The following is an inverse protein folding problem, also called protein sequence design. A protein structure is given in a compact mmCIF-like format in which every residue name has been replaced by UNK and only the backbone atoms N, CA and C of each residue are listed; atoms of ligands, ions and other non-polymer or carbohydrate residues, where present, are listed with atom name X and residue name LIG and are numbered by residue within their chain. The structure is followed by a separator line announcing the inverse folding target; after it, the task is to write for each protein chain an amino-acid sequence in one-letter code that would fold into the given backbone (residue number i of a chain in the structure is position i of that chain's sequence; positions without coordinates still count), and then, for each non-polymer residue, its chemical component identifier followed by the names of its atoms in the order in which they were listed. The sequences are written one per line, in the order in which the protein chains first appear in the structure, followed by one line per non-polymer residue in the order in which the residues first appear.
data_IF_988433574391
#
_entry.id   IF_988433574391
#
_cell.length_a   1.000
_cell.length_b   1.000
_cell.length_c   1.000
_cell.angle_alpha   90.00
_cell.angle_beta   90.00
_cell.angle_gamma   90.00
#
_symmetry.space_group_name_H-M   'P 1'
#
loop_
_entity.id
_entity.type
_entity.pdbx_description
1 polymer ?
#
# COMPACT_ATOMS: atom_id res chain seq x y z
N UNK A 1 8.84 -3.92 21.33
CA UNK A 1 7.26 -3.94 21.44
C UNK A 1 6.66 -5.32 21.89
N UNK A 2 5.70 -4.57 23.23
CA UNK A 2 5.17 -6.17 24.57
C UNK A 2 3.73 -6.02 24.11
N UNK A 3 3.40 -6.93 23.13
CA UNK A 3 2.10 -7.28 22.12
C UNK A 3 0.97 -7.93 23.45
N UNK A 4 0.52 -7.87 24.00
CA UNK A 4 -0.75 -8.62 24.63
C UNK A 4 -1.62 -9.37 24.14
N UNK A 5 -1.58 -9.99 23.23
CA UNK A 5 -2.73 -10.45 22.44
C UNK A 5 -3.59 -11.25 22.84
N UNK A 6 -4.93 -10.70 22.64
CA UNK A 6 -6.06 -11.49 23.61
C UNK A 6 -6.27 -13.06 22.93
N UNK A 7 -6.91 -13.88 24.09
CA UNK A 7 -6.82 -15.58 23.68
C UNK A 7 -7.68 -15.39 22.57
N UNK A 8 -8.50 -14.58 22.54
CA UNK A 8 -9.64 -15.20 21.10
C UNK A 8 -8.92 -14.96 20.14
N UNK A 9 -8.17 -14.39 19.81
CA UNK A 9 -6.98 -13.82 18.56
C UNK A 9 -5.81 -14.68 18.54
N UNK A 10 -5.12 -15.75 19.17
CA UNK A 10 -3.98 -16.58 19.02
C UNK A 10 -3.96 -17.25 17.75
N UNK A 11 -4.96 -17.33 16.92
CA UNK A 11 -5.20 -18.11 15.63
C UNK A 11 -5.57 -17.12 14.63
N UNK A 12 -6.16 -15.92 14.87
CA UNK A 12 -7.03 -14.68 14.07
C UNK A 12 -5.79 -14.77 12.50
N UNK A 13 -6.77 -14.68 11.54
CA UNK A 13 -6.45 -14.63 10.72
C UNK A 13 -6.46 -12.88 10.10
N UNK A 14 -5.45 -12.21 9.10
CA UNK A 14 -5.92 -10.88 8.94
C UNK A 14 -7.34 -10.86 8.26
N UNK A 15 -8.17 -11.86 7.61
CA UNK A 15 -9.45 -11.47 7.19
C UNK A 15 -10.11 -11.77 8.55
N UNK A 16 -9.60 -12.18 9.42
CA UNK A 16 -11.03 -12.28 10.77
C UNK A 16 -10.77 -10.74 11.52
N UNK A 17 -9.35 -9.80 11.08
CA UNK A 17 -9.66 -8.66 11.54
C UNK A 17 -10.49 -7.45 10.61
N UNK A 18 -11.21 -8.36 9.93
CA UNK A 18 -12.40 -7.39 9.15
C UNK A 18 -13.38 -7.39 9.62
N UNK A 19 -14.58 -6.46 9.77
CA UNK A 19 -15.77 -5.94 9.78
C UNK A 19 -16.91 -6.99 9.22
N UNK A 20 -18.04 -6.44 9.32
CA UNK A 20 -19.29 -7.14 8.57
C UNK A 20 -19.34 -6.60 7.02
N UNK A 21 -18.40 -5.05 6.81
CA UNK A 21 -18.92 -4.31 5.54
C UNK A 21 -17.12 -4.06 5.00
N UNK A 22 -16.11 -5.61 4.95
CA UNK A 22 -15.30 -5.43 4.72
C UNK A 22 -14.26 -4.38 5.04
N UNK A 23 -13.68 -3.85 5.97
CA UNK A 23 -12.96 -2.83 6.50
C UNK A 23 -12.52 -3.13 8.35
N UNK A 24 -10.87 -2.66 8.22
CA UNK A 24 -10.97 -3.03 9.02
C UNK A 24 -11.82 -3.03 10.71
N UNK A 25 -11.37 -3.96 11.67
CA UNK A 25 -12.32 -3.97 12.89
C UNK A 25 -11.89 -2.86 13.89
N UNK A 26 -11.89 -1.55 13.78
CA UNK A 26 -11.56 -0.55 14.90
C UNK A 26 -11.96 -0.75 16.17
N UNK A 27 -13.17 -1.44 16.33
CA UNK A 27 -13.10 -1.24 17.68
C UNK A 27 -12.64 -2.34 17.92
N UNK A 28 -12.43 -3.58 17.42
CA UNK A 28 -11.04 -4.71 18.24
C UNK A 28 -9.86 -4.04 18.15
N UNK A 29 -9.56 -3.40 17.49
CA UNK A 29 -8.36 -3.59 17.30
C UNK A 29 -7.47 -1.94 18.13
N UNK A 30 -8.59 -1.19 18.44
CA UNK A 30 -8.06 -0.19 18.95
C UNK A 30 -7.95 -0.34 20.73
N UNK A 31 -8.23 -1.68 21.37
CA UNK A 31 -8.09 -1.77 22.97
C UNK A 31 -7.40 -2.85 22.40
N UNK A 32 -6.65 -3.43 21.51
CA UNK A 32 -5.35 -4.33 22.11
C UNK A 32 -4.31 -3.72 21.34
N UNK A 33 -4.25 -2.84 20.34
CA UNK A 33 -2.92 -2.67 19.02
C UNK A 33 -2.69 -1.30 19.53
N UNK A 34 -1.00 -0.72 19.56
CA UNK A 34 -1.26 0.36 20.01
C UNK A 34 -1.09 1.09 18.99
N UNK A 35 -1.22 2.77 19.26
CA UNK A 35 -1.82 3.85 18.11
C UNK A 35 -0.86 3.95 16.95
N UNK A 36 0.41 3.69 17.38
CA UNK A 36 1.55 4.19 16.07
C UNK A 36 1.75 2.89 15.15
N UNK A 37 1.03 1.52 15.79
CA UNK A 37 0.59 0.70 14.60
C UNK A 37 -0.39 0.96 13.72
N UNK A 38 -1.46 1.12 15.00
CA UNK A 38 -2.69 1.83 13.98
C UNK A 38 -2.79 2.34 12.82
N UNK A 39 -1.75 4.16 13.40
CA UNK A 39 -1.57 4.78 12.31
C UNK A 39 -0.77 4.23 11.22
N UNK A 40 -0.28 2.88 11.54
CA UNK A 40 0.19 2.21 10.04
C UNK A 40 -0.66 1.34 9.60
N UNK A 41 -1.35 0.84 9.95
CA UNK A 41 -2.36 0.10 9.37
C UNK A 41 -3.69 0.93 8.90
N UNK A 42 -4.04 2.01 8.77
CA UNK A 42 -4.69 3.40 8.22
C UNK A 42 -3.95 3.47 6.83
N UNK A 43 -2.99 2.80 6.63
CA UNK A 43 -2.24 3.31 5.39
C UNK A 43 -2.58 2.37 4.47
N UNK A 44 -2.49 0.57 4.91
CA UNK A 44 -3.16 -0.57 4.03
C UNK A 44 -4.90 -0.83 4.23
N UNK A 45 -4.90 -1.17 3.00
CA UNK A 45 -6.10 -1.36 2.96
C UNK A 45 -6.68 -2.78 3.44
N UNK A 46 -7.64 -3.09 3.93
CA UNK A 46 -8.36 -4.23 4.44
C UNK A 46 -8.07 -5.36 3.55
N UNK A 47 -7.85 -6.91 3.36
CA UNK A 47 -8.15 -7.81 2.68
C UNK A 47 -9.61 -7.92 2.37
N UNK A 48 -9.64 -8.21 0.56
CA UNK A 48 -10.44 -8.23 0.37
C UNK A 48 -10.77 -9.35 -0.84
N UNK A 49 -12.15 -10.36 -1.09
CA UNK A 49 -11.64 -11.14 -1.70
C UNK A 49 -11.89 -11.13 -3.16
N UNK A 50 -12.85 -9.67 -3.52
CA UNK A 50 -13.14 -9.10 -5.10
C UNK A 50 -11.87 -9.07 -5.59
N UNK A 51 -10.72 -8.14 -4.51
CA UNK A 51 -9.25 -7.61 -5.33
C UNK A 51 -8.39 -8.68 -5.60
N UNK A 52 -8.80 -10.13 -5.85
CA UNK A 52 -8.01 -10.84 -5.90
C UNK A 52 -6.72 -11.19 -5.35
N UNK A 53 -5.82 -12.22 -5.64
CA UNK A 53 -4.48 -12.30 -3.94
C UNK A 53 -3.51 -11.10 -4.31
N UNK A 54 -2.90 -10.57 -3.07
CA UNK A 54 -1.75 -9.73 -3.30
C UNK A 54 -0.70 -10.13 -4.47
N UNK A 55 -0.34 -9.81 -5.92
CA UNK A 55 0.59 -10.10 -6.60
C UNK A 55 1.86 -9.39 -6.11
N UNK A 56 3.24 -9.62 -6.05
CA UNK A 56 4.47 -8.63 -6.14
C UNK A 56 4.22 -8.76 -7.50
N UNK A 57 3.81 -7.58 -7.97
CA UNK A 57 4.05 -7.16 -9.77
C UNK A 57 5.81 -6.73 -9.76
N UNK A 58 6.46 -6.37 -8.52
CA UNK A 58 8.32 -6.09 -8.76
C UNK A 58 8.68 -7.26 -8.30
N UNK A 59 9.17 -8.12 -9.31
CA UNK A 59 10.08 -9.17 -9.88
C UNK A 59 10.86 -9.03 -10.89
N UNK A 60 11.78 -8.38 -10.95
CA UNK A 60 13.22 -9.09 -11.92
C UNK A 60 14.03 -10.05 -11.33
N UNK A 61 14.25 -10.71 -12.10
CA UNK A 61 15.20 -12.08 -11.48
C UNK A 61 16.09 -12.24 -11.08
N UNK A 62 17.02 -10.80 -11.22
CA UNK A 62 18.39 -10.66 -10.17
C UNK A 62 17.91 -9.31 -9.51
N UNK A 63 19.06 -9.64 -8.81
CA UNK A 63 19.53 -8.88 -7.38
C UNK A 63 19.18 -6.78 -7.46
N UNK A 64 18.49 -6.38 -6.70
CA UNK A 64 18.55 -5.23 -6.10
C UNK A 64 18.60 -4.10 -6.43
N UNK A 65 18.30 -3.99 -8.04
CA UNK A 65 18.13 -2.88 -9.15
C UNK A 65 16.68 -2.43 -9.43
N UNK A 66 16.14 -1.59 -8.57
CA UNK A 66 15.14 -1.44 -8.77
C UNK A 66 15.14 0.41 -9.23
N UNK A 67 14.55 0.75 -10.66
CA UNK A 67 14.64 2.07 -10.90
C UNK A 67 13.08 2.73 -10.75
N UNK A 68 12.82 3.90 -10.55
CA UNK A 68 11.10 3.95 -10.11
C UNK A 68 10.70 4.17 -11.54
N UNK A 69 11.52 4.32 -12.75
CA UNK A 69 10.89 4.16 -13.93
C UNK A 69 10.28 2.82 -14.57
N UNK A 70 11.52 1.71 -14.09
CA UNK A 70 10.50 0.32 -14.40
C UNK A 70 9.47 0.19 -13.66
N UNK A 71 9.31 0.50 -12.63
CA UNK A 71 7.92 0.56 -11.95
C UNK A 71 6.71 1.07 -12.19
N UNK A 72 7.08 3.14 -12.83
CA UNK A 72 6.23 3.38 -13.69
C UNK A 72 5.92 2.81 -14.80
N UNK A 73 6.51 2.12 -15.30
CA UNK A 73 6.65 1.52 -16.59
C UNK A 73 5.10 0.44 -16.71
N UNK A 74 5.43 -0.55 -15.44
CA UNK A 74 4.28 -1.70 -15.35
C UNK A 74 3.26 -0.81 -14.77
N UNK A 75 3.20 0.07 -14.31
CA UNK A 75 1.87 0.48 -13.33
C UNK A 75 1.45 1.39 -15.04
N UNK A 76 2.06 2.16 -15.57
CA UNK A 76 1.33 2.94 -16.29
C UNK A 76 1.52 2.10 -17.96
N UNK A 77 1.60 0.70 -18.13
CA UNK A 77 1.19 -0.31 -19.05
C UNK A 77 -0.25 -1.15 -18.67
N UNK A 78 -1.11 -0.32 -17.25
CA UNK A 78 -2.46 -0.34 -17.18
C UNK A 78 -3.22 0.46 -18.03
N UNK A 79 -3.27 0.16 -19.31
CA UNK A 79 -4.01 0.74 -20.87
C UNK A 79 -3.52 2.22 -21.16
N UNK A 80 -3.03 1.95 -22.50
CA UNK A 80 -3.27 3.49 -23.46
C UNK A 80 -4.02 4.55 -22.98
N UNK A 81 -4.25 5.32 -21.41
CA UNK A 81 -4.18 6.39 -21.71
C UNK A 81 -4.06 7.71 -22.59
N UNK A 82 -4.57 7.13 -23.82
CA UNK A 82 -4.89 8.65 -24.45
C UNK A 82 -4.24 9.69 -23.92
N UNK A 83 -3.03 10.27 -24.87
CA UNK A 83 -2.80 11.26 -24.26
C UNK A 83 -3.40 12.32 -23.58
N UNK A 84 -3.11 12.32 -22.37
CA UNK A 84 -4.47 13.28 -21.38
C UNK A 84 -3.53 14.49 -21.37
N UNK A 85 -3.84 15.10 -22.38
CA UNK A 85 -3.47 16.95 -22.15
C UNK A 85 -3.17 17.75 -20.78
N UNK A 86 -3.93 16.90 -19.95
CA UNK A 86 -3.79 17.73 -17.99
C UNK A 86 -2.68 17.43 -17.83
N UNK A 87 -2.24 15.89 -17.74
CA UNK A 87 -0.80 15.63 -17.25
C UNK A 87 0.42 15.81 -18.05
N UNK A 88 0.35 15.91 -19.34
CA UNK A 88 1.07 16.25 -20.32
C UNK A 88 1.68 17.72 -19.51
N UNK A 89 0.54 18.64 -19.48
CA UNK A 89 1.09 19.69 -19.10
C UNK A 89 1.18 20.05 -17.59
N UNK A 90 0.87 19.12 -17.10
CA UNK A 90 1.16 18.90 -15.14
C UNK A 90 2.92 18.59 -15.29
N UNK A 91 3.46 17.58 -16.39
CA UNK A 91 4.86 17.34 -16.22
C UNK A 91 5.33 18.26 -16.94
N UNK A 92 4.93 18.81 -17.87
CA UNK A 92 6.15 20.21 -18.07
C UNK A 92 6.23 21.34 -17.28
N UNK A 93 5.82 21.15 -16.30
CA UNK A 93 5.85 22.82 -15.52
C UNK A 93 7.65 21.67 -14.83
N UNK A 94 8.42 22.64 -15.30
CA UNK A 94 10.00 22.13 -14.83
C UNK A 94 9.88 22.72 -13.29
N UNK A 95 10.05 21.40 -12.05
CA UNK A 95 9.86 21.90 -10.58
C UNK A 95 11.25 21.71 -11.06
N UNK A 96 11.78 23.15 -10.36
CA UNK A 96 13.12 23.80 -9.97
C UNK A 96 13.82 22.77 -9.26
N UNK A 97 14.87 22.27 -9.40
CA UNK A 97 15.59 21.47 -9.00
C UNK A 97 15.67 21.75 -7.13
N UNK A 98 15.30 20.49 -6.63
CA UNK A 98 15.57 20.41 -5.25
C UNK A 98 17.16 20.30 -5.52
N UNK A 99 17.91 21.23 -4.91
CA UNK A 99 19.75 20.62 -5.33
C UNK A 99 19.27 19.46 -3.21
N UNK A 100 19.98 18.64 -3.71
CA UNK A 100 20.31 18.38 -2.29
C UNK A 100 21.93 18.72 -1.98
N UNK A 101 22.36 19.28 -0.91
CA UNK A 101 23.63 18.96 -0.52
C UNK A 101 24.07 18.30 0.21
N UNK A 102 25.30 18.07 -0.49
CA UNK A 102 26.43 16.62 0.09
C UNK A 102 26.22 16.54 1.92
#
# INVERSE_FOLDING_TARGET
MNLNIPSNLNQATVANLIDAIGTWNWNLLNDWVPNEVLRRLRSIPPPHDDFGADEMTGSSKHAADYAVTDMYGIICNFQHMETNMVWDRIWKLKLSKVECQD
#
